data_IF_896803707757
#
_entry.id   IF_896803707757
#
_cell.length_a   1.000
_cell.length_b   1.000
_cell.length_c   1.000
_cell.angle_alpha   90.00
_cell.angle_beta   90.00
_cell.angle_gamma   90.00
#
_symmetry.space_group_name_H-M   'P 1'
#
loop_
_entity.id
_entity.type
_entity.pdbx_description
1 polymer ?
#
# COMPACT_ATOMS: atom_id res chain seq x y z
N UNK A 1 8.46 4.84 13.11
CA UNK A 1 6.79 4.59 13.84
C UNK A 1 6.32 2.94 13.38
N UNK A 2 6.47 2.17 14.60
CA UNK A 2 5.80 0.94 14.20
C UNK A 2 4.32 0.96 13.56
N UNK A 3 3.53 2.00 14.12
CA UNK A 3 2.17 1.86 13.59
C UNK A 3 1.72 2.42 12.48
N UNK A 4 2.59 3.37 11.88
CA UNK A 4 2.03 3.77 10.64
C UNK A 4 2.91 2.82 9.77
N UNK A 5 3.84 1.74 10.14
CA UNK A 5 4.28 0.23 9.19
C UNK A 5 2.77 -0.38 9.42
N UNK A 6 2.43 -1.00 10.18
CA UNK A 6 1.66 -1.81 10.97
C UNK A 6 0.12 -1.33 9.68
N UNK A 7 -0.28 -0.04 10.01
CA UNK A 7 -1.43 0.63 9.36
C UNK A 7 -1.81 0.15 7.42
N UNK A 8 -0.35 0.94 7.25
CA UNK A 8 0.27 0.40 5.34
C UNK A 8 0.11 -1.21 5.20
N UNK A 9 0.76 -1.94 5.86
CA UNK A 9 0.43 -3.43 5.66
C UNK A 9 -0.89 -3.54 5.58
N UNK A 10 -1.48 -3.39 6.57
CA UNK A 10 -2.87 -3.79 6.92
C UNK A 10 -4.18 -3.41 6.07
N UNK A 11 -3.92 -1.70 5.67
CA UNK A 11 -4.61 -1.01 4.32
C UNK A 11 -3.96 -1.90 3.32
N UNK A 12 -2.84 -2.59 2.49
CA UNK A 12 -2.60 -3.48 1.63
C UNK A 12 -2.94 -4.90 1.27
N UNK A 13 -2.86 -5.29 2.69
CA UNK A 13 -3.30 -7.11 3.03
C UNK A 13 -4.87 -6.79 2.81
N UNK A 14 -6.18 -5.81 3.12
CA UNK A 14 -7.23 -5.44 2.62
C UNK A 14 -7.65 -5.08 1.15
N UNK A 15 -6.19 -4.75 0.10
CA UNK A 15 -6.75 -4.27 -0.75
C UNK A 15 -7.62 -4.71 -1.98
N UNK A 16 -8.24 -4.05 -2.89
CA UNK A 16 -9.21 -5.58 -3.48
C UNK A 16 -7.74 -5.68 -4.98
N UNK A 17 -7.57 -6.99 -4.88
CA UNK A 17 -7.10 -7.50 -6.08
C UNK A 17 -6.88 -6.92 -7.16
N UNK A 18 -8.22 -6.50 -7.90
CA UNK A 18 -8.37 -6.31 -9.11
C UNK A 18 -7.86 -4.57 -9.45
N UNK A 19 -8.15 -3.77 -8.24
CA UNK A 19 -7.58 -2.70 -7.82
C UNK A 19 -6.94 -2.10 -6.85
N UNK A 20 -5.33 -2.12 -6.90
CA UNK A 20 -4.57 -2.19 -5.91
C UNK A 20 -4.09 -0.76 -5.30
N UNK A 21 -4.22 -0.56 -4.54
CA UNK A 21 -4.04 0.73 -3.72
C UNK A 21 -3.00 1.35 -4.07
N UNK A 22 -2.32 2.70 -4.60
CA UNK A 22 -1.03 3.25 -4.77
C UNK A 22 -0.93 3.80 -3.32
N UNK A 23 1.00 4.31 -3.53
CA UNK A 23 1.27 5.07 -2.18
C UNK A 23 0.81 6.27 -2.00
N UNK A 24 -0.17 7.03 -3.10
CA UNK A 24 -0.80 8.17 -2.82
C UNK A 24 -1.93 7.93 -1.97
N UNK A 25 -2.93 6.99 -2.37
CA UNK A 25 -4.06 6.55 -1.82
C UNK A 25 -3.93 6.06 -0.32
N UNK A 26 -2.71 5.82 0.11
CA UNK A 26 -2.42 5.37 1.63
C UNK A 26 -1.88 6.26 2.26
N UNK A 27 -1.63 7.27 1.17
CA UNK A 27 -1.29 8.13 2.13
C UNK A 27 -2.94 9.53 2.64
N UNK A 28 -3.59 9.44 1.32
CA UNK A 28 -4.99 9.96 1.79
C UNK A 28 -5.77 9.16 2.76
N UNK A 29 -5.60 7.72 2.65
CA UNK A 29 -6.35 6.58 3.69
C UNK A 29 -5.76 7.25 5.08
N UNK A 30 -4.29 7.30 5.38
CA UNK A 30 -3.47 7.21 6.48
C UNK A 30 -3.70 9.48 6.85
N UNK A 31 -4.07 9.92 6.22
CA UNK A 31 -4.41 11.73 6.62
C UNK A 31 -6.01 11.31 7.10
N UNK A 32 -6.75 10.89 6.41
CA UNK A 32 -8.32 10.44 6.91
C UNK A 32 -8.22 9.68 8.70
N UNK A 33 -7.40 9.06 8.86
CA UNK A 33 -7.37 8.47 10.03
C UNK A 33 -6.27 9.75 11.50
N UNK A 34 -6.11 11.08 10.80
CA UNK A 34 -5.59 11.62 11.00
C UNK A 34 -3.77 11.76 11.04
N UNK A 35 -3.03 10.87 10.11
CA UNK A 35 -1.79 10.54 10.56
C UNK A 35 -1.59 11.11 9.33
N UNK A 36 -0.57 12.27 9.15
CA UNK A 36 -0.22 12.75 7.88
C UNK A 36 1.09 12.22 7.42
N UNK A 37 1.86 11.61 6.34
CA UNK A 37 2.57 10.78 6.21
C UNK A 37 2.91 11.45 4.83
N UNK A 38 4.17 11.67 4.10
CA UNK A 38 4.71 12.15 2.59
C UNK A 38 4.73 10.53 2.19
N UNK A 39 3.90 10.59 0.71
CA UNK A 39 4.47 9.70 -0.26
C UNK A 39 5.97 8.79 -0.23
N UNK A 40 6.15 9.39 -0.38
CA UNK A 40 7.61 8.90 -0.05
C UNK A 40 8.36 7.96 1.13
N UNK A 41 7.40 8.07 2.22
CA UNK A 41 7.93 7.79 3.64
C UNK A 41 6.73 6.63 3.89
N UNK A 42 5.72 6.43 2.59
CA UNK A 42 4.85 5.20 2.52
C UNK A 42 5.60 3.92 1.30
N UNK A 43 6.18 4.79 0.46
CA UNK A 43 7.18 4.03 -0.13
C UNK A 43 8.30 3.21 0.28
N UNK A 44 8.95 4.19 1.33
CA UNK A 44 10.48 3.47 2.13
C UNK A 44 9.87 2.18 2.93
N UNK A 45 8.80 2.80 3.40
CA UNK A 45 8.49 1.85 4.43
C UNK A 45 7.34 0.27 3.65
N UNK A 46 7.08 0.63 3.09
CA UNK A 46 6.21 -0.59 1.91
C UNK A 46 7.42 -1.58 1.50
N UNK A 47 8.26 -0.43 0.90
CA UNK A 47 9.86 -1.65 0.57
C UNK A 47 10.82 -2.48 1.74
N UNK A 48 10.70 -1.80 2.74
CA UNK A 48 11.24 -2.45 4.28
C UNK A 48 10.35 -3.67 4.18
N UNK A 49 9.08 -3.07 4.48
CA UNK A 49 8.43 -4.79 4.97
C UNK A 49 8.57 -5.70 2.97
N UNK A 50 9.16 -5.55 2.25
CA UNK A 50 9.00 -6.52 1.24
C UNK A 50 8.06 -6.04 -0.14
N UNK A 51 7.07 -5.57 0.48
CA UNK A 51 5.66 -5.08 -0.12
C UNK A 51 6.22 -4.29 -1.57
N UNK A 52 5.49 -5.23 -2.16
CA UNK A 52 5.88 -4.53 -4.03
C UNK A 52 4.76 -3.61 -4.22
N UNK A 53 5.32 -2.45 -5.32
CA UNK A 53 4.19 -1.25 -5.42
C UNK A 53 3.09 -1.61 -6.18
N UNK A 54 2.24 -0.55 -6.45
CA UNK A 54 0.55 -1.11 -6.43
C UNK A 54 0.73 -1.77 -8.16
N UNK A 55 1.59 -1.35 -8.87
CA UNK A 55 1.82 -0.94 -10.90
C UNK A 55 2.06 -3.01 -10.52
N UNK A 56 2.81 -3.45 -9.58
CA UNK A 56 4.16 -4.12 -9.64
C UNK A 56 2.64 -5.56 -9.08
N UNK A 57 1.89 -5.05 -8.12
CA UNK A 57 0.76 -6.18 -7.25
C UNK A 57 -0.44 -6.51 -8.34
N UNK A 58 -0.75 -5.11 -9.30
CA UNK A 58 -1.15 -5.30 -10.30
C UNK A 58 -1.22 -6.00 -11.46
N UNK A 59 0.17 -6.18 -11.86
CA UNK A 59 0.96 -7.06 -12.66
C UNK A 59 1.09 -8.35 -12.39
N UNK A 60 0.98 -8.63 -10.98
CA UNK A 60 1.07 -10.32 -10.69
C UNK A 60 -0.53 -10.84 -10.32
N UNK A 61 -1.11 -9.97 -9.78
CA UNK A 61 -2.78 -10.45 -10.15
C UNK A 61 -3.22 -11.47 -11.40
N UNK A 62 -2.74 -9.99 -12.46
CA UNK A 62 -3.05 -10.24 -13.35
C UNK A 62 -2.29 -11.59 -14.55
N UNK A 63 -0.94 -12.29 -14.19
CA UNK A 63 -0.70 -12.96 -14.46
C UNK A 63 -0.78 -14.66 -13.53
N UNK A 64 -1.42 -14.14 -12.02
CA UNK A 64 -1.88 -15.30 -11.76
C UNK A 64 -3.11 -15.81 -12.09
N UNK A 65 -4.01 -15.02 -13.09
CA UNK A 65 -5.48 -15.73 -12.95
C UNK A 65 -6.53 -14.94 -12.42
N UNK A 66 -6.20 -14.17 -11.40
CA UNK A 66 -6.98 -13.07 -10.13
C UNK A 66 -8.10 -12.41 -11.04
N UNK A 67 -7.14 -11.63 -12.09
CA UNK A 67 -8.14 -10.38 -12.84
C UNK A 67 -8.26 -11.52 -14.32
#
# INVERSE_FOLDING_TARGET
SAAVKFKIKKLIENEDPRNPISDDEIVENLKNTGINVARRTVAKYRKVQGIPASFMRKRQNTLSGIL
#
